data_IF_662894440858
#
_entry.id   IF_662894440858
#
_cell.length_a   1.000
_cell.length_b   1.000
_cell.length_c   1.000
_cell.angle_alpha   90.00
_cell.angle_beta   90.00
_cell.angle_gamma   90.00
#
_symmetry.space_group_name_H-M   'P 1'
#
loop_
_entity.id
_entity.type
_entity.pdbx_description
1 polymer ?
#
# COMPACT_ATOMS: atom_id res chain seq x y z
N UNK A 1 42.10 4.52 41.28
CA UNK A 1 42.16 5.69 39.97
C UNK A 1 41.40 6.54 40.00
N UNK A 2 41.62 7.87 40.04
CA UNK A 2 40.47 9.12 39.79
C UNK A 2 40.23 9.18 38.59
N UNK A 3 38.58 9.04 38.25
CA UNK A 3 38.22 9.60 37.05
C UNK A 3 37.34 11.20 37.14
N UNK A 4 38.18 12.19 36.71
CA UNK A 4 37.93 13.47 36.52
C UNK A 4 37.33 14.31 36.04
N UNK A 5 35.64 13.45 36.10
CA UNK A 5 35.01 13.98 35.09
C UNK A 5 33.57 14.32 35.09
N UNK A 6 33.83 16.02 36.45
CA UNK A 6 32.85 16.42 36.65
C UNK A 6 33.18 17.88 37.39
N UNK A 7 34.01 18.43 36.88
CA UNK A 7 34.37 19.81 36.88
C UNK A 7 34.79 21.03 35.38
N UNK A 8 33.99 20.56 34.19
CA UNK A 8 34.00 21.53 33.28
C UNK A 8 32.82 21.51 32.02
N UNK A 9 31.64 21.30 32.69
CA UNK A 9 30.41 21.21 32.12
C UNK A 9 30.04 22.69 32.48
N UNK A 10 30.50 23.78 32.28
CA UNK A 10 29.93 25.11 32.61
C UNK A 10 29.18 25.39 31.56
N UNK A 11 27.63 25.70 32.34
CA UNK A 11 26.14 26.17 31.53
C UNK A 11 26.99 27.21 30.06
N UNK A 12 27.65 28.02 30.58
CA UNK A 12 28.36 28.99 29.44
C UNK A 12 29.00 28.26 28.49
N UNK A 13 29.13 27.15 28.19
CA UNK A 13 29.95 26.14 27.33
C UNK A 13 28.87 25.67 26.20
N UNK A 14 27.56 25.60 27.04
CA UNK A 14 26.35 25.11 26.38
C UNK A 14 25.94 25.83 25.19
N UNK A 15 25.49 25.40 24.25
CA UNK A 15 24.74 26.51 22.68
C UNK A 15 23.83 27.00 23.45
N UNK A 16 23.73 28.29 23.17
CA UNK A 16 22.22 29.11 23.85
C UNK A 16 20.52 28.31 23.33
N UNK A 17 20.17 28.04 24.79
CA UNK A 17 18.66 27.19 24.36
C UNK A 17 18.02 28.39 23.03
N UNK A 18 16.92 27.42 21.98
CA UNK A 18 16.78 27.82 20.90
C UNK A 18 15.98 28.68 20.46
N UNK A 19 15.41 28.99 21.39
CA UNK A 19 14.56 30.60 21.81
C UNK A 19 15.10 31.11 22.99
N UNK A 20 15.99 31.44 23.35
CA UNK A 20 16.56 32.39 24.44
C UNK A 20 17.31 33.05 23.11
N UNK A 21 16.19 34.68 23.50
CA UNK A 21 17.14 35.57 22.82
C UNK A 21 17.73 36.57 23.90
N UNK A 22 18.65 37.10 23.54
CA UNK A 22 19.82 38.18 24.60
C UNK A 22 19.85 39.19 23.59
N UNK A 23 19.97 40.40 24.68
CA UNK A 23 19.91 42.02 24.37
C UNK A 23 21.85 42.18 24.12
N UNK A 24 21.57 43.80 23.77
CA UNK A 24 22.50 44.12 23.29
C UNK A 24 24.21 43.60 24.11
N UNK A 25 23.28 43.70 25.36
CA UNK A 25 24.44 43.54 26.56
C UNK A 25 24.60 42.12 26.87
N UNK A 26 24.47 40.95 26.18
CA UNK A 26 24.30 39.94 26.61
C UNK A 26 24.03 38.98 27.30
N UNK A 27 22.99 39.95 28.04
CA UNK A 27 21.53 39.21 29.05
C UNK A 27 20.44 38.85 28.67
N UNK A 28 19.73 37.65 29.26
CA UNK A 28 18.92 37.31 28.09
C UNK A 28 17.50 37.92 28.49
N UNK A 29 17.04 38.23 27.05
CA UNK A 29 15.99 39.03 26.59
C UNK A 29 14.81 38.02 27.23
N UNK A 30 13.86 38.30 28.48
CA UNK A 30 13.17 37.44 28.82
C UNK A 30 11.75 37.72 27.84
N UNK A 31 11.22 38.78 27.91
CA UNK A 31 10.25 39.72 27.33
C UNK A 31 10.37 39.00 25.57
N UNK A 32 11.38 39.17 25.03
CA UNK A 32 11.87 38.48 23.77
C UNK A 32 11.39 36.91 23.58
N UNK A 33 12.19 36.45 24.40
CA UNK A 33 12.40 34.67 24.35
C UNK A 33 11.06 34.54 24.46
N UNK A 34 10.03 35.04 25.52
CA UNK A 34 8.33 34.68 26.03
C UNK A 34 8.08 34.91 24.92
N UNK A 35 7.89 35.90 23.77
CA UNK A 35 7.29 36.66 22.98
C UNK A 35 7.56 35.44 21.36
N UNK A 36 8.51 34.68 21.06
CA UNK A 36 9.15 33.83 20.27
C UNK A 36 8.30 32.60 20.94
N UNK A 37 8.54 31.69 22.37
CA UNK A 37 7.82 31.07 22.62
C UNK A 37 6.44 30.75 22.43
N UNK A 38 5.67 32.12 22.81
CA UNK A 38 4.51 31.80 22.40
C UNK A 38 4.03 32.24 21.21
N UNK A 39 4.69 32.71 20.50
CA UNK A 39 4.14 32.50 18.63
C UNK A 39 4.50 31.14 18.21
N UNK A 40 5.62 30.57 18.44
CA UNK A 40 5.50 28.69 18.47
C UNK A 40 4.55 27.72 18.94
N UNK A 41 3.82 28.25 20.02
CA UNK A 41 2.70 27.35 20.67
C UNK A 41 1.78 27.50 20.05
N UNK A 42 1.39 28.86 19.65
CA UNK A 42 0.26 28.95 18.61
C UNK A 42 -0.01 28.47 17.46
N UNK A 43 1.65 28.46 16.78
CA UNK A 43 1.65 27.67 15.74
C UNK A 43 1.62 26.36 15.81
N UNK A 44 1.77 25.72 17.43
CA UNK A 44 1.80 24.09 17.58
C UNK A 44 0.27 23.93 17.77
N UNK A 45 -0.78 24.87 18.20
CA UNK A 45 -1.90 24.98 18.71
C UNK A 45 -2.46 24.69 17.00
N UNK A 46 -2.71 25.82 16.11
CA UNK A 46 -3.17 25.85 15.17
C UNK A 46 -3.03 24.44 14.33
N UNK A 47 -1.74 24.17 14.41
CA UNK A 47 -1.25 22.68 13.62
C UNK A 47 -2.08 21.49 14.71
N UNK A 48 -2.41 21.55 15.54
CA UNK A 48 -2.86 20.29 16.29
C UNK A 48 -4.61 19.99 16.24
N UNK A 49 -5.05 21.64 16.22
CA UNK A 49 -6.43 21.79 15.73
C UNK A 49 -6.73 20.84 14.54
N UNK A 50 -5.90 21.68 13.48
CA UNK A 50 -6.31 21.74 11.68
C UNK A 50 -5.64 19.69 11.95
N UNK A 51 -4.68 19.36 12.60
CA UNK A 51 -4.66 18.31 11.91
C UNK A 51 -6.03 17.28 13.07
N UNK A 52 -6.24 17.32 13.84
CA UNK A 52 -7.30 16.47 14.35
C UNK A 52 -8.53 16.95 13.50
N UNK A 53 -8.83 18.20 13.18
CA UNK A 53 -10.07 18.28 12.38
C UNK A 53 -10.01 17.95 10.95
N UNK A 54 -8.80 17.89 10.44
CA UNK A 54 -9.01 17.25 9.15
C UNK A 54 -8.74 15.68 9.20
N UNK A 55 -8.75 14.97 10.38
CA UNK A 55 -8.88 13.63 10.51
C UNK A 55 -10.27 13.02 10.84
N UNK A 56 -10.98 14.24 11.68
CA UNK A 56 -12.35 13.90 12.29
C UNK A 56 -13.31 14.17 10.45
N UNK A 57 -13.09 14.63 9.91
CA UNK A 57 -13.58 15.17 8.20
C UNK A 57 -13.26 13.58 7.68
N UNK A 58 -12.00 13.37 7.20
CA UNK A 58 -12.05 11.86 6.85
C UNK A 58 -12.81 10.74 7.58
N UNK A 59 -12.34 10.58 8.50
CA UNK A 59 -13.59 9.75 9.62
C UNK A 59 -14.61 10.03 9.22
N UNK A 60 -15.60 11.06 9.34
CA UNK A 60 -16.96 11.54 8.88
C UNK A 60 -16.99 10.85 7.30
N UNK A 61 -15.85 11.27 6.35
CA UNK A 61 -16.56 10.80 4.89
C UNK A 61 -15.94 8.97 5.08
N UNK A 62 -15.36 8.33 5.69
CA UNK A 62 -15.53 6.85 5.96
C UNK A 62 -17.00 5.93 6.47
N UNK A 63 -17.29 6.98 7.52
CA UNK A 63 -18.52 6.86 7.70
C UNK A 63 -19.61 6.78 7.13
N UNK A 64 -19.66 7.67 6.16
CA UNK A 64 -20.92 8.04 5.28
C UNK A 64 -20.79 7.02 3.94
N UNK A 65 -19.34 6.63 3.63
CA UNK A 65 -18.79 5.50 2.42
C UNK A 65 -19.68 4.48 2.82
N UNK A 66 -18.98 3.69 4.29
CA UNK A 66 -19.73 2.81 4.73
C UNK A 66 -21.49 2.70 4.77
N UNK A 67 -22.27 3.45 5.17
CA UNK A 67 -23.18 3.63 4.89
C UNK A 67 -24.02 3.75 3.71
N UNK A 68 -23.57 4.28 2.84
CA UNK A 68 -24.22 4.42 1.29
C UNK A 68 -23.96 2.89 1.12
N UNK A 69 -22.47 2.37 1.56
CA UNK A 69 -22.39 0.75 0.96
C UNK A 69 -23.32 0.24 1.24
N UNK A 70 -23.54 0.16 2.66
CA UNK A 70 -25.09 -1.09 3.42
C UNK A 70 -25.82 -0.72 2.35
N UNK A 71 -26.52 0.51 2.25
CA UNK A 71 -27.68 0.71 1.46
C UNK A 71 -27.56 0.63 0.51
N UNK A 72 -26.45 0.62 -0.72
CA UNK A 72 -26.11 -0.05 -1.98
C UNK A 72 -26.45 -1.53 -1.75
N UNK A 73 -25.86 -2.16 -0.97
CA UNK A 73 -25.81 -3.70 -1.05
C UNK A 73 -27.29 -4.16 -0.33
N UNK A 74 -28.37 -3.50 0.76
CA UNK A 74 -29.66 -3.72 1.20
C UNK A 74 -30.45 -3.60 -0.60
N UNK A 75 -30.12 -2.31 -1.20
CA UNK A 75 -30.48 -2.75 -2.52
C UNK A 75 -30.87 -3.08 -3.50
N UNK A 76 -29.10 -3.90 -3.56
CA UNK A 76 -29.19 -5.11 -4.50
C UNK A 76 -30.11 -6.41 -3.90
N UNK A 77 -29.83 -6.62 -2.39
CA UNK A 77 -30.72 -7.55 -1.73
C UNK A 77 -32.14 -7.62 -1.87
N UNK A 78 -32.71 -6.53 -1.89
CA UNK A 78 -34.04 -6.03 -2.07
C UNK A 78 -34.56 -6.06 -3.61
N UNK A 79 -33.98 -5.38 -4.49
CA UNK A 79 -33.93 -5.46 -5.62
C UNK A 79 -34.35 -7.07 -6.33
N UNK A 80 -33.71 -7.99 -6.14
CA UNK A 80 -33.82 -8.82 -6.45
C UNK A 80 -34.85 -10.19 -5.96
N UNK A 81 -35.80 -9.36 -5.44
CA UNK A 81 -37.35 -9.52 -5.41
C UNK A 81 -37.81 -8.82 -6.37
N UNK A 82 -38.02 -7.99 -7.40
CA UNK A 82 -38.90 -7.50 -8.02
C UNK A 82 -37.83 -7.40 -8.99
N UNK A 83 -37.26 -8.48 -9.57
CA UNK A 83 -36.44 -9.04 -10.81
C UNK A 83 -37.63 -9.12 -12.05
N UNK A 84 -37.78 -8.55 -12.70
CA UNK A 84 -38.88 -8.34 -13.91
C UNK A 84 -37.92 -7.36 -14.54
N UNK A 85 -36.90 -6.95 -14.52
CA UNK A 85 -35.78 -6.62 -16.00
C UNK A 85 -34.66 -7.09 -15.62
N UNK A 86 -34.04 -7.85 -14.43
CA UNK A 86 -33.12 -8.69 -14.69
C UNK A 86 -32.80 -9.50 -15.32
N UNK A 87 -34.01 -10.32 -15.87
CA UNK A 87 -34.39 -11.64 -16.80
C UNK A 87 -33.36 -11.48 -18.19
N UNK A 88 -33.35 -10.51 -18.70
CA UNK A 88 -32.77 -10.18 -20.37
C UNK A 88 -31.05 -10.44 -19.89
N UNK A 89 -30.84 -9.70 -19.05
CA UNK A 89 -28.84 -9.16 -18.40
C UNK A 89 -28.47 -11.34 -18.07
N UNK A 90 -29.42 -11.92 -17.12
CA UNK A 90 -29.23 -12.98 -16.94
C UNK A 90 -29.54 -14.43 -18.41
N UNK A 91 -30.50 -14.10 -19.35
CA UNK A 91 -30.48 -14.74 -20.15
C UNK A 91 -29.51 -14.77 -21.16
N UNK A 92 -28.93 -13.43 -21.49
CA UNK A 92 -27.55 -13.70 -22.53
C UNK A 92 -26.29 -14.01 -21.36
N UNK A 93 -26.76 -13.23 -20.17
CA UNK A 93 -25.31 -14.36 -19.57
C UNK A 93 -25.14 -15.68 -19.85
N UNK A 94 -26.31 -16.42 -19.57
CA UNK A 94 -27.09 -17.92 -19.60
C UNK A 94 -26.44 -18.61 -21.42
N UNK A 95 -27.03 -17.66 -21.76
CA UNK A 95 -26.79 -18.06 -23.88
C UNK A 95 -24.82 -18.09 -23.70
N UNK A 96 -24.41 -16.65 -23.71
CA UNK A 96 -23.27 -16.50 -23.35
C UNK A 96 -22.48 -17.99 -23.08
N UNK A 97 -22.62 -18.60 -21.75
CA UNK A 97 -22.14 -19.41 -21.43
C UNK A 97 -22.72 -20.58 -21.72
N UNK A 98 -23.68 -20.68 -22.41
CA UNK A 98 -23.77 -21.84 -22.98
C UNK A 98 -23.36 -22.36 -24.35
N UNK A 99 -22.85 -21.49 -25.15
CA UNK A 99 -22.26 -21.05 -26.32
C UNK A 99 -20.80 -21.52 -25.99
N UNK A 100 -19.81 -20.86 -24.99
CA UNK A 100 -18.82 -21.06 -24.21
C UNK A 100 -18.81 -22.72 -24.04
N UNK A 101 -19.81 -23.15 -22.81
CA UNK A 101 -19.66 -24.91 -22.79
C UNK A 101 -19.63 -25.60 -24.02
N UNK A 102 -20.27 -25.12 -25.19
CA UNK A 102 -20.23 -25.66 -26.61
C UNK A 102 -19.08 -25.77 -27.18
N UNK A 103 -18.40 -24.66 -27.24
CA UNK A 103 -17.27 -25.08 -27.66
C UNK A 103 -16.30 -25.79 -26.78
N UNK A 104 -16.23 -25.84 -25.31
CA UNK A 104 -15.74 -26.67 -24.49
C UNK A 104 -15.97 -27.62 -25.10
N UNK A 105 -17.23 -28.62 -24.99
CA UNK A 105 -17.63 -29.63 -25.77
C UNK A 105 -16.49 -30.03 -26.82
N UNK A 106 -16.59 -29.20 -27.72
CA UNK A 106 -15.89 -29.36 -28.88
C UNK A 106 -13.97 -29.63 -28.76
N UNK A 107 -13.64 -29.12 -28.06
CA UNK A 107 -12.34 -29.26 -27.89
C UNK A 107 -12.17 -29.96 -26.64
N UNK A 108 -12.53 -30.69 -25.91
CA UNK A 108 -12.76 -31.48 -25.13
C UNK A 108 -12.78 -33.27 -26.10
N UNK A 109 -13.81 -32.80 -27.12
CA UNK A 109 -13.86 -33.83 -27.60
C UNK A 109 -12.98 -34.23 -28.86
N UNK A 110 -11.89 -33.49 -29.08
CA UNK A 110 -11.07 -33.06 -30.09
C UNK A 110 -9.52 -33.83 -28.75
N UNK A 111 -9.71 -33.45 -27.80
CA UNK A 111 -8.61 -33.74 -27.11
C UNK A 111 -8.10 -35.19 -26.79
N UNK A 112 -10.15 -35.74 -26.62
CA UNK A 112 -10.23 -36.83 -26.26
C UNK A 112 -9.48 -38.09 -27.34
N UNK A 113 -10.14 -37.45 -28.56
CA UNK A 113 -9.52 -38.14 -29.81
C UNK A 113 -8.31 -38.02 -30.05
N UNK A 114 -7.58 -37.32 -29.73
CA UNK A 114 -5.85 -37.17 -29.89
C UNK A 114 -5.38 -37.93 -28.38
N UNK A 115 -5.61 -37.93 -27.13
CA UNK A 115 -5.56 -38.63 -26.45
C UNK A 115 -6.19 -40.21 -26.69
N UNK A 116 -6.54 -40.38 -27.30
CA UNK A 116 -6.93 -42.02 -27.52
C UNK A 116 -5.91 -42.22 -28.69
N UNK A 117 -5.64 -41.57 -29.69
CA UNK A 117 -4.48 -41.52 -30.90
C UNK A 117 -3.44 -41.61 -30.07
N UNK A 118 -2.77 -41.05 -28.77
CA UNK A 118 -1.50 -40.96 -28.20
C UNK A 118 -1.84 -42.75 -27.27
N UNK A 119 -2.96 -43.49 -27.12
CA UNK A 119 -3.11 -44.47 -26.69
C UNK A 119 -3.08 -45.49 -27.08
N UNK A 120 -3.47 -45.13 -28.65
CA UNK A 120 -3.53 -46.73 -29.70
C UNK A 120 -2.29 -46.17 -30.36
N UNK A 121 -1.16 -45.52 -30.38
CA UNK A 121 -0.19 -45.34 -31.11
C UNK A 121 1.04 -45.99 -30.67
N UNK A 122 1.32 -47.09 -31.58
CA UNK A 122 2.31 -48.01 -30.96
C UNK A 122 3.52 -47.60 -30.74
N UNK A 123 4.03 -48.06 -29.55
CA UNK A 123 5.05 -47.73 -28.68
C UNK A 123 6.55 -48.22 -30.02
N UNK A 124 6.98 -46.92 -30.17
CA UNK A 124 8.54 -47.17 -31.05
C UNK A 124 8.97 -45.78 -31.00
N UNK A 125 9.48 -45.65 -29.64
CA UNK A 125 10.45 -44.64 -29.78
C UNK A 125 11.47 -44.86 -28.37
N UNK A 126 12.17 -46.51 -28.47
CA UNK A 126 13.66 -46.74 -27.85
C UNK A 126 14.99 -45.78 -28.67
N UNK A 127 15.11 -45.30 -27.52
CA UNK A 127 16.88 -44.98 -27.93
C UNK A 127 16.60 -43.31 -27.13
N UNK A 128 17.55 -43.31 -26.14
CA UNK A 128 18.86 -42.30 -25.27
C UNK A 128 19.33 -41.69 -26.05
N UNK A 129 20.31 -40.62 -25.54
CA UNK A 129 20.82 -40.70 -24.15
C UNK A 129 20.69 -39.43 -23.31
N UNK A 130 20.71 -38.94 -22.01
CA UNK A 130 21.46 -38.33 -20.68
C UNK A 130 21.89 -36.77 -21.36
N UNK A 131 21.27 -35.97 -20.54
CA UNK A 131 23.05 -35.06 -19.82
C UNK A 131 22.81 -33.28 -20.51
N UNK A 132 22.16 -32.31 -20.01
CA UNK A 132 23.31 -31.33 -19.60
C UNK A 132 21.90 -30.69 -18.57
N UNK A 133 22.73 -30.52 -17.42
CA UNK A 133 22.07 -29.60 -16.17
C UNK A 133 23.46 -28.04 -16.64
N UNK A 134 22.31 -26.83 -16.82
CA UNK A 134 23.12 -25.69 -16.44
C UNK A 134 22.55 -24.76 -15.52
N UNK A 135 22.98 -24.80 -14.64
CA UNK A 135 22.67 -23.75 -13.84
C UNK A 135 23.04 -21.97 -14.54
N UNK A 136 21.93 -21.64 -14.02
CA UNK A 136 22.01 -19.70 -14.21
C UNK A 136 22.01 -19.42 -13.08
N UNK A 137 23.28 -18.60 -12.46
CA UNK A 137 23.97 -17.92 -11.03
C UNK A 137 22.82 -16.62 -11.53
N UNK A 138 22.54 -16.55 -9.91
CA UNK A 138 21.94 -15.47 -9.54
C UNK A 138 22.59 -13.83 -10.45
N UNK A 139 21.84 -12.87 -10.93
CA UNK A 139 22.29 -11.71 -11.30
C UNK A 139 21.85 -10.52 -9.86
N UNK A 140 22.87 -9.73 -9.40
CA UNK A 140 23.15 -9.13 -8.59
C UNK A 140 22.12 -7.63 -8.50
N UNK A 141 21.58 -6.85 -8.09
CA UNK A 141 20.99 -5.81 -7.93
C UNK A 141 22.08 -4.73 -8.33
N UNK A 142 22.41 -3.75 -8.93
CA UNK A 142 22.84 -2.40 -9.60
C UNK A 142 22.99 -1.51 -8.25
N UNK A 143 24.66 -1.14 -7.69
CA UNK A 143 24.59 0.01 -6.62
C UNK A 143 24.56 0.78 -7.43
N UNK A 144 23.94 2.01 -7.09
CA UNK A 144 23.98 3.42 -7.38
C UNK A 144 24.88 4.37 -6.22
N UNK A 145 26.14 4.39 -7.43
CA UNK A 145 27.04 5.75 -6.13
C UNK A 145 26.62 6.41 -6.57
N UNK A 146 26.27 7.24 -5.31
CA UNK A 146 26.21 8.92 -5.22
C UNK A 146 27.37 9.81 -4.56
N UNK A 147 27.96 10.68 -5.48
CA UNK A 147 29.24 11.25 -5.62
C UNK A 147 28.83 12.96 -5.05
N UNK A 148 29.05 13.35 -4.05
CA UNK A 148 28.77 14.50 -3.59
C UNK A 148 29.99 16.09 -3.89
N UNK A 149 29.87 16.49 -4.68
CA UNK A 149 30.45 18.03 -5.01
C UNK A 149 29.64 19.21 -4.02
#
# INVERSE_FOLDING_TARGET
MRTTDSLASSPAREAPPLYAQFNAQGTLDVPGTLLVIAKRFEKLEKWTVGHVRALEDRMNDVERWLVDKEKEKDKQDTGSVNASSSNEAVTQDLHEIREEMSELQGRVGELGREMAKLATSPSNLSSGPKTQTVAVSHVAAPSTNSVLV
#
